data_IF_793252486381
#
_entry.id   IF_793252486381
#
_cell.length_a   1.000
_cell.length_b   1.000
_cell.length_c   1.000
_cell.angle_alpha   90.00
_cell.angle_beta   90.00
_cell.angle_gamma   90.00
#
_symmetry.space_group_name_H-M   'P 1'
#
loop_
_entity.id
_entity.type
_entity.pdbx_description
1 polymer ?
#
# COMPACT_ATOMS: atom_id res chain seq x y z
N UNK A 1 -4.41 -2.31 5.60
CA UNK A 1 -3.47 -1.66 5.37
C UNK A 1 -3.16 -1.56 3.86
N UNK A 2 -3.17 -0.25 3.20
CA UNK A 2 -2.43 -0.39 1.76
C UNK A 2 -1.20 0.75 1.78
N UNK A 3 -0.34 0.43 0.73
CA UNK A 3 1.15 0.80 0.65
C UNK A 3 1.33 1.22 -1.18
N UNK A 4 0.81 2.34 -1.51
CA UNK A 4 0.90 2.57 -3.36
C UNK A 4 0.69 3.69 -3.62
N UNK A 5 1.11 4.42 -4.80
CA UNK A 5 1.16 4.95 -5.62
C UNK A 5 -0.44 5.59 -6.52
N UNK A 6 -0.65 6.05 -6.18
CA UNK A 6 -2.23 6.23 -6.61
C UNK A 6 -2.26 7.53 -8.00
N UNK A 7 -2.67 7.16 -9.16
CA UNK A 7 -3.07 8.00 -10.27
C UNK A 7 -4.49 7.74 -10.59
N UNK A 8 -4.32 8.80 -11.61
CA UNK A 8 -5.85 8.99 -12.55
C UNK A 8 -5.66 8.43 -14.16
N UNK A 9 -4.66 7.73 -13.93
CA UNK A 9 -3.80 8.20 -15.91
C UNK A 9 -3.90 6.71 -16.57
N UNK A 10 -4.24 5.23 -15.70
CA UNK A 10 -4.70 4.62 -16.48
C UNK A 10 -6.00 3.58 -15.94
N UNK A 11 -6.51 2.55 -16.62
CA UNK A 11 -7.58 1.81 -16.69
C UNK A 11 -7.23 1.14 -15.44
N UNK A 12 -7.79 0.23 -14.73
CA UNK A 12 -8.27 -0.15 -13.21
C UNK A 12 -6.94 -1.32 -13.47
N UNK A 13 -6.02 -1.19 -13.63
CA UNK A 13 -4.53 -1.95 -13.49
C UNK A 13 -3.79 -1.59 -12.59
N UNK A 14 -3.11 -2.80 -11.61
CA UNK A 14 -2.45 -2.93 -11.12
C UNK A 14 -1.13 -3.42 -11.61
N UNK A 15 0.32 -2.89 -10.97
CA UNK A 15 1.43 -2.75 -11.14
C UNK A 15 2.34 -3.11 -9.56
N UNK A 16 2.78 -3.95 -9.49
CA UNK A 16 4.02 -4.45 -8.29
C UNK A 16 5.08 -3.52 -8.71
N UNK A 17 5.68 -2.16 -8.24
CA UNK A 17 7.15 -2.38 -8.49
C UNK A 17 7.87 -3.00 -7.20
N UNK A 18 8.94 -4.16 -7.48
CA UNK A 18 9.32 -5.19 -7.35
C UNK A 18 11.15 -5.40 -7.06
N UNK A 19 11.55 -4.83 -6.05
CA UNK A 19 12.85 -4.39 -5.93
C UNK A 19 13.51 -5.65 -6.65
N UNK A 20 14.43 -4.88 -7.19
CA UNK A 20 15.79 -5.91 -8.05
C UNK A 20 16.01 -7.41 -6.93
N UNK A 21 16.37 -7.02 -5.44
CA UNK A 21 16.25 -8.47 -4.77
C UNK A 21 15.26 -9.49 -4.72
N UNK A 22 14.22 -9.04 -4.94
CA UNK A 22 13.16 -10.01 -4.89
C UNK A 22 12.91 -11.07 -6.54
N UNK A 23 14.14 -11.02 -7.41
CA UNK A 23 13.91 -11.59 -8.67
C UNK A 23 13.82 -12.92 -8.26
N UNK A 24 13.15 -13.47 -8.69
CA UNK A 24 12.34 -14.91 -8.77
C UNK A 24 11.91 -15.58 -7.68
N UNK A 25 11.71 -14.73 -6.67
CA UNK A 25 11.34 -14.84 -5.16
C UNK A 25 9.98 -14.80 -5.62
N UNK A 26 8.96 -15.52 -4.56
CA UNK A 26 7.44 -15.11 -4.88
C UNK A 26 7.39 -13.81 -3.57
N UNK A 27 6.12 -13.02 -3.62
CA UNK A 27 5.85 -11.81 -3.83
C UNK A 27 4.20 -12.36 -3.37
N UNK A 28 3.67 -12.22 -1.99
CA UNK A 28 2.23 -11.75 -1.85
C UNK A 28 1.21 -10.18 -2.58
N UNK A 29 0.90 -10.50 -3.21
CA UNK A 29 -0.51 -9.17 -3.35
C UNK A 29 -2.02 -8.74 -2.41
N UNK A 30 -2.02 -8.17 -1.18
CA UNK A 30 -3.12 -8.21 -0.80
C UNK A 30 -3.73 -7.19 -1.53
N UNK A 31 -5.52 -7.14 -1.56
CA UNK A 31 -6.17 -5.56 -1.98
C UNK A 31 -7.38 -5.97 -1.40
N UNK A 32 -7.75 -5.00 -1.13
CA UNK A 32 -9.22 -4.37 -0.32
C UNK A 32 -10.05 -3.42 -0.21
N UNK A 33 -11.08 -3.21 -0.38
CA UNK A 33 -11.60 -2.13 -0.35
C UNK A 33 -12.09 -1.64 0.61
N UNK A 34 -12.28 0.39 0.66
CA UNK A 34 -12.45 0.65 2.01
C UNK A 34 -13.79 0.12 3.03
N UNK A 35 -15.12 -0.18 1.77
CA UNK A 35 -15.70 -0.73 2.65
C UNK A 35 -15.87 -2.41 2.90
N UNK A 36 -14.91 -2.68 2.65
CA UNK A 36 -14.42 -4.58 3.02
C UNK A 36 -15.46 -5.11 2.61
N UNK A 37 -16.06 -5.10 1.61
CA UNK A 37 -16.45 -5.76 0.33
C UNK A 37 -16.30 -6.62 -0.93
N UNK A 38 -14.78 -6.08 -1.09
CA UNK A 38 -13.87 -6.82 -1.47
C UNK A 38 -12.59 -6.81 -0.78
N UNK A 39 -12.18 -8.36 -0.88
CA UNK A 39 -10.96 -8.52 -0.20
C UNK A 39 -10.38 -9.77 -1.45
N UNK A 40 -9.03 -9.78 -1.33
CA UNK A 40 -8.24 -10.67 -2.18
C UNK A 40 -6.51 -10.87 -1.86
N UNK A 41 -6.37 -11.89 -1.50
CA UNK A 41 -4.52 -12.18 -1.23
C UNK A 41 -4.43 -13.40 -2.77
N UNK A 42 -3.05 -12.94 -3.07
CA UNK A 42 -2.90 -13.77 -3.95
C UNK A 42 -1.40 -13.91 -4.40
N UNK A 43 -0.59 -15.12 -4.48
CA UNK A 43 0.33 -15.44 -4.23
C UNK A 43 1.39 -15.38 -5.80
N UNK A 44 2.59 -14.79 -6.44
CA UNK A 44 3.05 -14.45 -7.26
C UNK A 44 4.63 -14.43 -7.41
N UNK A 45 5.00 -14.82 -8.55
CA UNK A 45 6.44 -14.64 -8.93
C UNK A 45 6.82 -13.33 -9.31
N UNK A 46 8.18 -13.03 -8.77
CA UNK A 46 9.02 -12.02 -9.58
C UNK A 46 9.44 -12.10 -11.13
N UNK A 47 9.48 -12.01 -12.15
CA UNK A 47 10.09 -11.82 -12.91
C UNK A 47 11.68 -11.95 -12.67
N UNK A 48 12.41 -12.97 -13.34
CA UNK A 48 14.22 -12.48 -13.13
C UNK A 48 14.54 -11.10 -13.81
N UNK A 49 13.60 -10.69 -14.33
CA UNK A 49 14.48 -8.84 -14.62
C UNK A 49 13.05 -7.84 -14.70
N UNK A 50 13.75 -7.39 -13.05
CA UNK A 50 12.32 -6.37 -12.44
C UNK A 50 12.46 -4.97 -13.05
N UNK A 51 13.35 -4.49 -13.93
CA UNK A 51 13.50 -3.22 -14.35
C UNK A 51 12.32 -2.57 -14.60
N UNK A 52 11.28 -3.50 -15.04
CA UNK A 52 9.89 -2.54 -15.48
C UNK A 52 8.98 -3.18 -14.27
N UNK A 53 7.92 -2.71 -14.07
CA UNK A 53 6.76 -2.67 -13.24
C UNK A 53 5.96 -4.23 -13.48
N UNK A 54 5.35 -4.95 -12.64
CA UNK A 54 5.14 -6.08 -13.35
C UNK A 54 3.26 -5.74 -12.75
N UNK A 55 2.74 -6.24 -13.87
CA UNK A 55 1.45 -6.31 -14.54
C UNK A 55 1.04 -7.67 -13.23
N UNK A 56 -0.02 -6.88 -12.21
CA UNK A 56 -0.83 -7.77 -11.48
C UNK A 56 -2.31 -7.68 -11.85
N UNK A 57 -2.69 -8.97 -12.69
CA UNK A 57 -3.83 -8.88 -13.30
C UNK A 57 -5.11 -9.12 -12.63
N UNK A 58 -4.96 -9.63 -11.12
CA UNK A 58 -5.79 -10.14 -10.41
C UNK A 58 -7.16 -9.30 -10.16
N UNK A 59 -7.07 -7.75 -9.96
CA UNK A 59 -8.02 -6.93 -10.02
C UNK A 59 -8.75 -6.96 -11.04
N UNK A 60 -8.32 -7.18 -12.21
CA UNK A 60 -9.36 -7.48 -13.28
C UNK A 60 -9.95 -8.45 -13.90
N UNK A 61 -9.14 -9.65 -13.22
CA UNK A 61 -9.98 -11.37 -13.35
C UNK A 61 -11.29 -11.29 -12.06
N UNK A 62 -11.52 -9.96 -11.16
CA UNK A 62 -12.65 -10.13 -10.33
C UNK A 62 -13.95 -10.69 -10.87
N UNK A 63 -15.31 -10.99 -10.42
CA UNK A 63 -16.76 -10.66 -11.22
C UNK A 63 -17.10 -9.67 -10.81
N UNK A 64 -16.32 -8.63 -10.60
CA UNK A 64 -16.73 -6.76 -10.41
C UNK A 64 -15.90 -6.21 -11.48
N UNK A 65 -15.60 -6.21 -12.05
CA UNK A 65 -14.13 -5.51 -12.55
C UNK A 65 -14.74 -3.88 -12.64
N UNK A 66 -16.30 -3.73 -13.32
CA UNK A 66 -16.52 -2.47 -12.92
C UNK A 66 -17.41 -1.60 -12.06
N UNK A 67 -17.12 -2.34 -10.58
CA UNK A 67 -17.83 -1.96 -9.86
C UNK A 67 -16.04 -1.47 -8.98
N UNK A 68 -14.95 -2.22 -9.35
CA UNK A 68 -13.74 -1.80 -8.56
C UNK A 68 -13.14 -0.73 -9.79
N UNK A 69 -13.07 -0.53 -10.62
CA UNK A 69 -13.22 0.69 -12.03
C UNK A 69 -13.98 1.62 -11.71
N UNK A 70 -14.99 1.65 -10.77
CA UNK A 70 -15.54 2.85 -10.45
C UNK A 70 -15.40 3.29 -9.16
N UNK A 71 -14.80 2.88 -8.05
CA UNK A 71 -14.05 2.99 -6.61
C UNK A 71 -12.89 4.02 -7.17
N UNK A 72 -13.15 5.00 -6.24
CA UNK A 72 -12.73 5.97 -5.91
C UNK A 72 -10.85 5.62 -5.93
N UNK A 73 -9.89 6.01 -6.37
CA UNK A 73 -8.86 5.61 -5.88
C UNK A 73 -8.48 5.40 -4.89
N UNK A 74 -8.37 5.98 -3.92
CA UNK A 74 -8.13 6.07 -2.55
C UNK A 74 -9.31 5.45 -1.52
N UNK A 75 -10.39 4.51 -2.29
CA UNK A 75 -11.03 3.52 -1.91
C UNK A 75 -10.59 2.27 -1.61
N UNK A 76 -9.38 1.90 -2.45
CA UNK A 76 -8.80 0.44 -2.89
C UNK A 76 -7.44 0.35 -2.20
N UNK A 77 -7.06 -0.21 -1.56
CA UNK A 77 -5.70 -0.13 -0.82
C UNK A 77 -5.35 -1.63 -1.37
N UNK A 78 -4.32 -1.44 -1.58
CA UNK A 78 -3.16 -2.58 -1.72
C UNK A 78 -1.64 -2.66 -1.46
N UNK A 79 -1.69 -3.81 -1.10
CA UNK A 79 0.10 -4.30 -0.24
C UNK A 79 0.70 -5.38 -0.75
N UNK A 80 1.88 -5.03 -1.49
CA UNK A 80 2.77 -6.16 -2.17
C UNK A 80 3.79 -6.44 -0.75
N UNK A 81 4.12 -7.82 -0.61
CA UNK A 81 4.71 -8.40 0.55
C UNK A 81 5.79 -9.09 0.23
N UNK A 82 7.08 -9.30 0.59
CA UNK A 82 8.41 -10.27 -0.10
C UNK A 82 8.11 -10.98 0.55
N UNK A 83 6.79 -12.31 0.15
CA UNK A 83 6.42 -13.79 0.40
C UNK A 83 5.54 -14.24 0.06
N UNK A 84 5.76 -15.55 -0.10
CA UNK A 84 4.10 -16.66 -0.43
C UNK A 84 3.48 -15.88 0.77
N UNK A 85 1.86 -15.74 0.18
CA UNK A 85 0.90 -15.16 1.22
C UNK A 85 0.58 -15.88 2.37
N UNK A 86 0.73 -17.35 2.27
CA UNK A 86 0.63 -18.38 3.76
C UNK A 86 1.87 -18.12 4.71
N UNK A 87 3.06 -17.31 4.48
CA UNK A 87 4.37 -16.54 4.78
C UNK A 87 4.43 -15.54 5.14
N UNK A 88 3.18 -14.34 5.18
CA UNK A 88 3.65 -13.22 5.48
C UNK A 88 3.53 -13.05 6.92
N UNK A 89 4.65 -11.99 7.51
CA UNK A 89 4.61 -11.67 8.63
C UNK A 89 4.38 -10.36 8.73
N UNK A 90 4.70 -9.98 10.34
CA UNK A 90 4.55 -8.23 10.26
C UNK A 90 6.01 -7.56 10.13
N UNK A 91 6.97 -8.39 9.97
CA UNK A 91 8.35 -7.80 9.46
C UNK A 91 8.91 -8.10 8.25
N UNK A 92 7.63 -8.77 7.49
CA UNK A 92 7.93 -9.13 5.77
C UNK A 92 7.87 -7.60 5.10
N UNK A 93 9.01 -7.55 4.22
CA UNK A 93 9.72 -6.37 3.17
C UNK A 93 8.62 -5.99 2.88
N UNK A 94 7.50 -4.72 2.47
CA UNK A 94 6.78 -4.38 1.49
C UNK A 94 7.24 -3.73 0.56
N UNK A 95 6.57 -3.96 -0.77
CA UNK A 95 6.92 -3.19 -1.97
C UNK A 95 6.00 -2.18 -2.09
N UNK A 96 6.10 -1.32 -3.38
CA UNK A 96 5.73 0.08 -4.07
C UNK A 96 4.60 -0.87 -4.69
N UNK A 97 2.86 -0.64 -4.96
CA UNK A 97 1.59 -1.22 -5.43
C UNK A 97 1.95 0.73 -6.64
N UNK A 98 1.81 0.38 -7.91
CA UNK A 98 1.55 1.43 -8.92
C UNK A 98 -0.30 0.86 -8.98
N UNK A 99 -1.45 2.15 -8.67
CA UNK A 99 -2.62 1.90 -8.70
C UNK A 99 -3.34 3.08 -9.86
N UNK A 100 -3.57 2.35 -11.19
CA UNK A 100 -3.66 3.90 -11.49
C UNK A 100 -2.78 4.81 -12.02
N UNK A 101 -1.70 4.18 -11.77
CA UNK A 101 -0.47 5.04 -12.01
C UNK A 101 0.31 4.59 -12.86
N UNK A 102 1.47 5.73 -13.94
CA UNK A 102 2.31 5.28 -14.90
C UNK A 102 3.67 5.19 -14.59
N UNK A 103 3.65 5.69 -13.30
CA UNK A 103 5.63 5.48 -12.91
C UNK A 103 5.86 6.43 -11.07
N UNK A 104 7.24 6.59 -11.66
CA UNK A 104 7.62 7.14 -10.29
C UNK A 104 7.05 8.56 -9.34
N UNK A 105 6.06 8.39 -8.43
CA UNK A 105 5.93 9.76 -8.18
C UNK A 105 6.99 9.78 -6.85
N UNK A 106 6.97 11.82 -6.32
CA UNK A 106 7.78 12.27 -5.60
C UNK A 106 6.91 11.63 -4.18
N UNK A 107 5.96 11.04 -3.63
CA UNK A 107 4.95 10.97 -2.64
C UNK A 107 4.64 9.27 -2.82
N UNK A 108 4.27 8.48 -1.86
CA UNK A 108 3.33 7.38 -1.99
C UNK A 108 2.23 7.42 -0.95
N UNK A 109 1.14 6.92 -1.04
CA UNK A 109 0.16 7.23 -0.03
C UNK A 109 0.18 5.29 0.73
N UNK A 110 -0.12 6.04 1.96
CA UNK A 110 -0.19 4.69 3.07
C UNK A 110 -1.46 4.68 3.39
N UNK A 111 -2.53 3.66 3.23
CA UNK A 111 -4.00 3.93 3.84
C UNK A 111 -3.90 2.81 5.23
N UNK A 112 -4.54 3.58 6.36
CA UNK A 112 -4.21 2.77 7.19
C UNK A 112 -5.70 2.86 8.00
N UNK A 113 -5.81 1.84 8.83
CA UNK A 113 -7.06 1.60 9.37
C UNK A 113 -6.30 2.30 10.94
N UNK A 114 -6.77 3.70 11.33
CA UNK A 114 -6.66 3.67 12.53
C UNK A 114 -7.05 3.32 14.19
N UNK A 115 -7.67 2.28 14.26
CA UNK A 115 -8.38 1.92 15.32
C UNK A 115 -9.29 2.72 15.99
N UNK A 116 -9.97 3.76 15.76
CA UNK A 116 -10.29 4.69 16.39
C UNK A 116 -9.80 5.90 16.88
N UNK A 117 -8.61 6.14 16.34
CA UNK A 117 -7.97 7.19 16.86
C UNK A 117 -7.91 8.47 16.34
N UNK A 118 -7.95 9.68 17.24
CA UNK A 118 -8.47 11.25 16.80
C UNK A 118 -7.33 11.31 15.95
N UNK A 119 -6.20 11.16 15.71
CA UNK A 119 -5.11 11.64 14.58
C UNK A 119 -4.32 10.17 14.47
N UNK A 120 -3.47 10.39 13.30
CA UNK A 120 -2.77 9.37 13.16
C UNK A 120 -1.13 10.48 12.27
N UNK A 121 0.25 9.65 13.29
CA UNK A 121 1.27 9.92 12.33
C UNK A 121 2.28 8.99 11.74
N UNK A 122 2.29 9.41 10.34
CA UNK A 122 3.31 8.45 9.95
C UNK A 122 4.57 9.12 10.06
N UNK A 123 5.97 8.41 10.57
CA UNK A 123 7.10 8.75 11.01
C UNK A 123 7.68 8.13 10.09
N UNK A 124 8.44 8.40 8.78
CA UNK A 124 9.47 7.89 7.80
C UNK A 124 10.71 8.03 8.45
N UNK A 125 11.35 7.44 8.22
CA UNK A 125 13.31 6.70 9.15
C UNK A 125 14.04 7.61 8.50
N UNK A 126 13.60 8.31 7.76
CA UNK A 126 14.08 10.08 6.83
C UNK A 126 13.72 11.17 6.68
N UNK A 127 13.30 12.09 6.92
CA UNK A 127 12.56 13.28 6.77
C UNK A 127 11.31 13.67 7.62
N UNK A 128 10.44 14.20 7.23
CA UNK A 128 9.05 15.28 8.60
C UNK A 128 8.78 13.88 8.80
N UNK A 129 7.71 14.10 10.08
CA UNK A 129 6.69 13.09 10.06
C UNK A 129 5.22 14.19 9.22
N UNK A 130 4.54 12.97 9.02
CA UNK A 130 2.62 13.27 8.05
C UNK A 130 2.33 13.10 8.86
N UNK A 131 1.20 13.66 9.17
CA UNK A 131 -0.31 14.08 10.00
C UNK A 131 -1.30 13.00 8.78
N UNK A 132 -1.81 11.97 8.87
CA UNK A 132 -2.64 11.29 8.13
C UNK A 132 -4.16 12.12 8.23
N UNK A 133 -4.93 12.35 7.33
CA UNK A 133 -6.11 12.35 7.10
C UNK A 133 -7.52 11.71 6.57
N UNK A 134 -8.27 11.94 7.53
CA UNK A 134 -9.37 11.32 7.32
C UNK A 134 -9.82 10.99 5.83
N UNK A 135 -10.03 9.38 5.39
CA UNK A 135 -10.93 9.60 3.94
C UNK A 135 -12.37 9.41 4.41
N UNK A 136 -12.77 10.21 3.12
CA UNK A 136 -14.01 10.79 3.03
C UNK A 136 -14.84 10.09 2.18
N UNK A 137 -14.76 8.97 2.76
CA UNK A 137 -15.94 7.45 1.94
C UNK A 137 -17.14 7.26 3.01
N UNK A 138 -18.56 7.07 2.93
CA UNK A 138 -19.37 6.61 3.12
C UNK A 138 -19.50 5.51 4.04
N UNK A 139 -18.47 4.67 3.96
CA UNK A 139 -17.84 3.38 4.40
C UNK A 139 -16.58 3.47 4.95
N UNK A 140 -15.26 3.03 5.81
CA UNK A 140 -14.20 3.22 6.41
C UNK A 140 -14.23 1.85 6.93
N UNK A 141 -13.99 0.49 6.51
CA UNK A 141 -14.05 -0.41 7.58
C UNK A 141 -12.50 -1.20 7.56
N UNK A 142 -11.98 -0.98 6.33
CA UNK A 142 -10.74 -1.83 6.13
C UNK A 142 -9.37 -0.85 6.27
N UNK A 143 -9.86 0.69 5.94
CA UNK A 143 -8.57 2.08 6.45
C UNK A 143 -9.78 3.25 6.51
N UNK A 144 -9.45 3.93 7.16
CA UNK A 144 -10.45 5.06 7.68
C UNK A 144 -9.13 6.49 7.45
N UNK A 145 -7.97 6.15 7.17
CA UNK A 145 -6.89 7.38 7.09
C UNK A 145 -6.08 7.24 5.46
N UNK A 146 -5.17 8.36 5.47
CA UNK A 146 -4.60 8.40 4.63
C UNK A 146 -3.24 9.42 4.79
N UNK A 147 -2.20 8.30 4.98
CA UNK A 147 -0.75 9.30 5.16
C UNK A 147 -0.14 9.51 3.59
N UNK A 148 0.25 10.60 2.61
CA UNK A 148 0.80 11.00 1.87
C UNK A 148 2.36 11.14 2.57
N UNK A 149 2.87 10.22 1.41
CA UNK A 149 4.24 10.45 2.60
C UNK A 149 5.56 10.52 1.62
N UNK A 150 6.45 11.93 1.47
CA UNK A 150 7.30 12.05 0.44
C UNK A 150 7.92 10.63 0.65
N UNK A 151 8.52 10.47 -0.70
CA UNK A 151 9.44 9.35 -1.30
C UNK A 151 11.08 9.97 -1.05
N UNK A 152 11.78 9.12 -0.42
CA UNK A 152 13.22 9.67 0.13
C UNK A 152 14.07 9.72 -1.37
N UNK A 153 15.24 10.35 -1.65
CA UNK A 153 15.71 10.44 -3.37
C UNK A 153 16.40 8.91 -3.02
N UNK A 154 17.04 8.62 -1.79
CA UNK A 154 17.28 7.08 -1.46
C UNK A 154 16.57 5.59 -2.07
N UNK A 155 17.29 4.79 -2.59
CA UNK A 155 17.18 3.30 -2.56
C UNK A 155 17.53 2.57 -1.35
N UNK A 156 16.69 1.05 -1.32
CA UNK A 156 16.71 0.55 -0.48
C UNK A 156 15.50 0.52 0.88
N UNK A 157 15.84 -0.21 1.96
CA UNK A 157 14.54 -0.55 3.24
C UNK A 157 14.57 0.96 3.86
N UNK A 158 13.41 1.22 3.75
CA UNK A 158 12.81 2.40 4.47
C UNK A 158 11.80 1.84 5.46
N UNK A 159 11.72 2.62 6.75
CA UNK A 159 11.10 2.39 7.87
C UNK A 159 9.95 2.95 8.36
N UNK A 160 9.32 2.83 7.71
CA UNK A 160 7.52 3.93 8.48
C UNK A 160 6.90 3.26 10.06
N UNK A 161 6.82 4.21 10.90
CA UNK A 161 6.22 4.35 12.02
C UNK A 161 5.29 4.60 12.06
N UNK A 162 4.08 4.22 12.47
CA UNK A 162 2.62 4.96 12.68
C UNK A 162 2.32 4.88 14.30
N UNK A 163 2.57 6.32 14.61
CA UNK A 163 1.86 6.55 16.02
C UNK A 163 0.39 6.81 16.01
N UNK A 164 -0.33 6.19 16.09
CA UNK A 164 -1.77 6.65 16.62
C UNK A 164 -2.07 7.63 18.24
N UNK A 165 -2.82 8.50 18.41
CA UNK A 165 -2.97 9.39 18.75
C UNK A 165 -4.56 9.04 19.54
N UNK A 166 -4.90 9.23 20.91
CA UNK A 166 -6.17 9.21 21.45
C UNK A 166 -6.06 10.20 22.50
N UNK A 167 -7.16 11.09 22.84
CA UNK A 167 -6.96 12.10 23.60
C UNK A 167 -5.87 12.45 24.16
N UNK A 168 -5.06 13.24 23.49
CA UNK A 168 -3.26 13.53 23.63
C UNK A 168 -2.97 12.15 23.75
N UNK A 169 -2.83 10.91 24.36
CA UNK A 169 -2.25 10.29 24.62
C UNK A 169 -1.56 8.73 23.69
N UNK A 170 -0.41 9.14 22.74
CA UNK A 170 -0.07 8.34 22.13
C UNK A 170 -0.11 6.59 22.57
N UNK A 171 -0.96 5.89 21.57
CA UNK A 171 -0.82 4.94 21.58
C UNK A 171 0.57 3.97 21.05
N UNK A 172 0.17 1.78 20.71
CA UNK A 172 1.21 1.74 20.20
C UNK A 172 1.59 1.79 19.12
N UNK A 173 2.60 2.21 18.62
CA UNK A 173 2.95 2.01 17.34
C UNK A 173 3.36 0.85 16.80
N UNK A 174 2.93 1.09 15.31
CA UNK A 174 3.02 -0.36 14.04
C UNK A 174 4.10 0.43 13.43
N UNK A 175 5.41 -0.88 12.50
CA UNK A 175 6.34 -0.30 12.21
C UNK A 175 5.82 -1.01 10.66
N UNK A 176 5.90 -0.62 9.18
CA UNK A 176 6.12 -0.90 8.11
C UNK A 176 7.30 -0.58 7.86
N UNK A 177 7.86 -1.80 7.01
CA UNK A 177 9.68 -1.78 6.62
C UNK A 177 9.01 -1.64 4.89
N UNK A 178 9.42 -0.84 4.32
CA UNK A 178 8.85 -0.81 2.85
C UNK A 178 10.25 -0.61 1.77
N UNK A 179 10.76 -1.50 0.55
CA UNK A 179 11.52 -1.48 0.09
C UNK A 179 11.44 -0.54 -1.25
N UNK A 180 12.57 0.41 -1.43
CA UNK A 180 12.09 1.30 -2.72
C UNK A 180 13.18 1.19 -3.33
N UNK A 181 13.07 1.26 -4.91
CA UNK A 181 13.73 0.78 -6.02
C UNK A 181 14.08 1.71 -6.64
#
# INVERSE_FOLDING_TARGET
>A
MGLQVIGSDAAAELHAIVPSDWAGKEFCVRTSSSDGLYDSENTYRAPQNTSQPVTVPHVMMTRFPDKLAQTAPEGFGIRILQAPCDEVTEETAAGLALWRASGRAESFTLLVNSFDADRLVAIPGTGAPVECTEISADITVAFDRICVVPRPPETGRMKIRLVPVKDGRRGRPETLFVELP
#
